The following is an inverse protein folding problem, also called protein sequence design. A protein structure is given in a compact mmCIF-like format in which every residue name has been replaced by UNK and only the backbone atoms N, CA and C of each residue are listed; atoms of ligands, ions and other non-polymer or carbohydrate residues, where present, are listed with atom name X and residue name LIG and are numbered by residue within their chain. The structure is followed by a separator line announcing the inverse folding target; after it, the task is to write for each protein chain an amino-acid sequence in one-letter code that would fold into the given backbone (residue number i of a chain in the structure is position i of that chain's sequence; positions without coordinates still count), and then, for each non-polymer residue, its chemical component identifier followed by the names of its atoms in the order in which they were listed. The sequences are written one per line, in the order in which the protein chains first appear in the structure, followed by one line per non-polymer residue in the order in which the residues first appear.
data_IF_377055437377
#
_entry.id   IF_377055437377
#
_cell.length_a   1.000
_cell.length_b   1.000
_cell.length_c   1.000
_cell.angle_alpha   90.00
_cell.angle_beta   90.00
_cell.angle_gamma   90.00
#
_symmetry.space_group_name_H-M   'P 1'
#
loop_
_entity.id
_entity.type
_entity.pdbx_description
1 polymer ?
#
# COMPACT_ATOMS: atom_id res chain seq x y z
N UNK A 1 -19.64 2.86 2.60
CA UNK A 1 -18.52 3.53 4.45
C UNK A 1 -17.35 2.59 3.80
N UNK A 2 -16.60 2.85 4.56
CA UNK A 2 -14.98 1.91 4.29
C UNK A 2 -15.35 1.05 5.09
N UNK A 3 -14.83 -0.36 5.03
CA UNK A 3 -14.21 -1.56 6.33
C UNK A 3 -13.31 -1.57 5.88
N UNK A 4 -13.17 -1.24 8.00
CA UNK A 4 -11.35 -1.61 8.59
C UNK A 4 -11.23 -3.03 8.85
N UNK A 5 -10.12 -3.66 8.41
CA UNK A 5 -9.69 -4.98 8.58
C UNK A 5 -8.22 -4.54 8.90
N UNK A 6 -8.17 -4.94 10.42
CA UNK A 6 -6.59 -4.70 11.12
C UNK A 6 -6.04 -6.25 11.37
N UNK A 7 -4.55 -6.51 11.08
CA UNK A 7 -3.93 -7.74 11.05
C UNK A 7 -3.02 -7.30 12.06
N UNK A 8 -3.23 -8.21 13.53
CA UNK A 8 -2.03 -7.75 14.45
C UNK A 8 -1.78 -9.09 14.97
N UNK A 9 -0.37 -9.39 15.76
CA UNK A 9 -0.01 -10.46 16.29
C UNK A 9 1.39 -9.97 17.21
N UNK A 10 1.42 -10.50 18.51
CA UNK A 10 2.53 -9.46 19.27
C UNK A 10 4.27 -10.37 18.45
N UNK A 11 3.81 -11.45 18.12
CA UNK A 11 5.22 -12.19 17.65
C UNK A 11 5.71 -11.82 16.21
N UNK A 12 6.65 -11.41 16.19
CA UNK A 12 7.12 -11.34 14.85
C UNK A 12 7.34 -12.46 13.65
N UNK A 13 7.63 -12.19 12.53
CA UNK A 13 7.94 -13.40 11.73
C UNK A 13 6.94 -14.11 11.34
N UNK A 14 5.30 -13.95 11.59
CA UNK A 14 4.09 -14.71 11.76
C UNK A 14 3.19 -14.99 10.13
N UNK A 15 4.34 -14.03 9.20
CA UNK A 15 3.21 -13.66 7.90
C UNK A 15 2.41 -12.34 8.04
N UNK A 16 2.13 -11.65 9.09
CA UNK A 16 1.13 -10.24 8.93
C UNK A 16 1.32 -9.47 7.69
N UNK A 17 2.80 -9.19 7.74
CA UNK A 17 2.83 -8.23 6.63
C UNK A 17 2.73 -9.16 4.94
N UNK A 18 2.82 -10.17 5.12
CA UNK A 18 2.54 -11.35 3.54
C UNK A 18 0.88 -11.25 3.73
N UNK A 19 0.23 -11.53 4.90
CA UNK A 19 -1.21 -11.38 4.58
C UNK A 19 -1.95 -10.25 4.27
N UNK A 20 -1.35 -9.30 4.77
CA UNK A 20 -2.13 -8.00 4.63
C UNK A 20 -1.61 -7.13 3.06
N UNK A 21 -0.17 -7.19 2.89
CA UNK A 21 -0.21 -7.00 1.32
C UNK A 21 -1.14 -8.04 0.13
N UNK A 22 -0.81 -9.02 0.50
CA UNK A 22 -1.67 -10.05 -0.20
C UNK A 22 -2.88 -9.94 -0.33
N UNK A 23 -3.87 -9.70 0.95
CA UNK A 23 -5.33 -9.05 0.99
C UNK A 23 -5.46 -7.75 0.14
N UNK A 24 -4.82 -6.70 0.44
CA UNK A 24 -4.72 -6.20 0.14
C UNK A 24 -4.82 -5.65 -1.36
N UNK A 25 -4.09 -6.88 -2.18
CA UNK A 25 -3.68 -6.97 -3.33
C UNK A 25 -4.97 -7.49 -4.21
N UNK A 26 -5.55 -8.70 -3.44
CA UNK A 26 -6.78 -9.17 -3.89
C UNK A 26 -7.96 -8.60 -3.74
N UNK A 27 -8.17 -7.50 -3.07
CA UNK A 27 -9.57 -6.70 -2.82
C UNK A 27 -9.37 -5.82 -3.93
N UNK A 28 -8.36 -4.82 -3.93
CA UNK A 28 -8.00 -4.21 -5.27
C UNK A 28 -8.02 -4.76 -6.78
N UNK A 29 -7.61 -6.23 -6.87
CA UNK A 29 -7.67 -7.05 -8.05
C UNK A 29 -9.32 -7.32 -8.46
N UNK A 30 -10.00 -7.34 -7.38
CA UNK A 30 -11.19 -7.60 -7.29
C UNK A 30 -12.57 -6.37 -7.72
N UNK A 31 -11.71 -5.53 -8.03
CA UNK A 31 -12.33 -4.02 -8.13
C UNK A 31 -12.69 -2.95 -7.07
N UNK A 32 -12.33 -3.27 -5.85
CA UNK A 32 -12.42 -2.72 -4.61
C UNK A 32 -11.74 -1.30 -4.22
N UNK A 33 -11.74 -0.50 -4.04
CA UNK A 33 -11.20 0.40 -3.71
C UNK A 33 -10.44 0.05 -2.33
N UNK A 34 -9.47 0.04 -2.06
CA UNK A 34 -8.32 -0.38 -0.99
C UNK A 34 -7.00 0.42 -0.28
N UNK A 35 -7.57 0.02 0.56
CA UNK A 35 -5.75 0.87 1.07
C UNK A 35 -5.46 -0.03 2.19
N UNK A 36 -4.14 0.40 1.92
CA UNK A 36 -3.06 -0.20 3.15
C UNK A 36 -2.16 0.59 4.10
N UNK A 37 -2.37 0.27 4.95
CA UNK A 37 -1.68 1.56 6.19
C UNK A 37 -1.21 0.70 6.79
N UNK A 38 0.68 0.66 6.87
CA UNK A 38 1.67 -0.13 7.27
C UNK A 38 2.10 1.05 8.69
N UNK A 39 1.84 0.05 9.52
CA UNK A 39 2.21 0.67 10.98
C UNK A 39 3.61 0.03 11.57
N UNK A 40 4.47 -0.91 10.63
CA UNK A 40 5.73 -1.13 10.70
C UNK A 40 6.96 -0.89 10.11
N UNK A 41 7.88 0.24 11.31
CA UNK A 41 9.04 0.63 11.30
C UNK A 41 10.00 0.35 9.98
N UNK A 42 9.89 -1.15 9.95
CA UNK A 42 10.64 -1.51 8.90
C UNK A 42 10.01 -0.95 7.87
N UNK A 43 8.90 -0.80 7.24
CA UNK A 43 8.52 -0.82 5.85
C UNK A 43 8.11 -2.13 4.94
N UNK A 44 8.18 -2.97 5.19
CA UNK A 44 8.44 -4.20 4.21
C UNK A 44 7.25 -3.82 3.10
N UNK A 45 5.97 -3.49 3.80
CA UNK A 45 4.89 -3.49 3.26
C UNK A 45 5.45 -2.52 1.70
N UNK A 46 5.71 -1.23 1.81
CA UNK A 46 6.06 -1.06 0.71
C UNK A 46 7.17 -1.18 -0.18
N UNK A 47 8.05 -1.74 0.20
CA UNK A 47 8.26 -2.63 -0.51
C UNK A 47 7.94 -3.76 -1.73
N UNK A 48 7.39 -4.19 -0.80
CA UNK A 48 6.30 -5.63 -1.49
C UNK A 48 5.59 -5.03 -2.71
N UNK A 49 5.16 -3.34 -2.74
CA UNK A 49 4.55 -2.30 -3.19
C UNK A 49 5.65 -1.82 -4.15
N UNK A 50 6.69 -2.07 -4.62
CA UNK A 50 7.81 -1.40 -5.83
C UNK A 50 8.39 -0.02 -4.99
N UNK A 51 8.18 0.65 -3.67
CA UNK A 51 9.37 1.51 -3.31
C UNK A 51 10.55 0.97 -2.77
N UNK A 52 11.28 0.96 -3.91
CA UNK A 52 12.90 0.57 -3.78
C UNK A 52 13.85 1.46 -2.72
N UNK A 53 13.17 2.23 -2.22
CA UNK A 53 13.91 3.47 -0.57
C UNK A 53 12.89 4.40 -0.24
N UNK A 54 12.47 3.67 1.34
CA UNK A 54 11.86 4.23 2.36
C UNK A 54 11.92 5.41 2.60
N UNK A 55 13.22 5.72 2.56
CA UNK A 55 14.04 7.07 3.57
C UNK A 55 12.94 8.23 2.62
N UNK A 56 13.23 7.97 1.47
CA UNK A 56 12.38 9.15 0.20
C UNK A 56 11.20 8.91 -0.17
N UNK A 57 10.84 8.41 1.06
CA UNK A 57 8.76 9.00 1.05
C UNK A 57 8.66 10.09 1.82
N UNK A 58 8.24 10.98 1.39
CA UNK A 58 7.62 12.01 1.50
C UNK A 58 6.77 12.70 2.73
N UNK A 59 5.62 11.25 2.55
CA UNK A 59 4.76 11.02 3.10
C UNK A 59 4.57 9.63 4.10
N UNK A 60 4.61 10.16 5.19
CA UNK A 60 4.75 8.50 6.28
C UNK A 60 3.45 8.44 7.01
N UNK A 61 3.32 7.16 8.02
CA UNK A 61 1.98 7.16 8.59
C UNK A 61 2.40 8.18 9.82
N UNK A 62 3.33 8.09 10.07
CA UNK A 62 4.13 8.96 11.51
C UNK A 62 3.81 10.70 10.62
N UNK A 63 4.22 11.20 9.56
CA UNK A 63 3.88 12.16 9.05
C UNK A 63 2.29 12.74 9.39
N UNK A 64 1.59 11.81 9.31
CA UNK A 64 0.12 11.91 9.44
C UNK A 64 -0.38 11.74 10.46
N UNK A 65 0.04 10.55 11.34
CA UNK A 65 -0.31 10.90 12.96
C UNK A 65 -0.08 12.05 13.92
N UNK A 66 0.89 12.99 13.27
CA UNK A 66 1.93 13.72 13.26
C UNK A 66 0.75 15.49 13.59
N UNK A 67 0.45 15.28 11.97
CA UNK A 67 -0.50 16.43 11.78
C UNK A 67 -2.07 16.19 12.20
N UNK A 68 -2.42 14.97 12.31
CA UNK A 68 -3.68 14.81 13.58
C UNK A 68 -3.29 15.07 14.46
N UNK A 69 -2.38 14.74 15.56
CA UNK A 69 -2.45 15.21 16.71
C UNK A 69 -2.38 16.68 16.83
N UNK A 70 -1.39 17.79 16.06
CA UNK A 70 -1.43 18.74 15.69
C UNK A 70 -2.85 19.70 15.09
N UNK A 71 -3.86 18.93 14.90
CA UNK A 71 -4.94 19.57 14.41
C UNK A 71 -4.60 20.44 12.87
N UNK A 72 -3.70 19.72 12.36
CA UNK A 72 -2.90 20.51 11.14
C UNK A 72 -3.84 19.70 9.91
N UNK A 73 -3.27 20.27 8.62
CA UNK A 73 -4.23 19.67 7.59
C UNK A 73 -3.80 18.72 6.77
N UNK A 74 -4.42 17.34 6.53
CA UNK A 74 -3.37 16.43 5.84
C UNK A 74 -3.38 16.67 4.34
N UNK A 75 -2.05 16.18 3.72
CA UNK A 75 -1.37 16.01 2.80
C UNK A 75 -2.70 16.04 1.91
N UNK A 76 -2.77 16.32 0.42
CA UNK A 76 -3.39 16.19 -0.43
C UNK A 76 -3.68 14.79 -1.02
N UNK A 77 -2.11 14.49 -1.19
CA UNK A 77 -1.61 12.77 -1.70
C UNK A 77 -2.07 11.92 -0.65
N UNK A 78 -2.50 11.85 0.34
CA UNK A 78 -3.38 10.81 1.61
C UNK A 78 -4.98 10.78 1.13
N UNK A 79 -5.53 11.90 0.83
CA UNK A 79 -6.81 12.21 0.76
C UNK A 79 -7.09 11.87 -0.76
N UNK A 80 -6.15 11.57 -1.90
CA UNK A 80 -6.75 11.34 -3.17
C UNK A 80 -5.66 10.14 -3.60
N UNK A 81 -4.78 9.93 -3.05
CA UNK A 81 -4.39 8.70 -3.07
C UNK A 81 -5.27 7.83 -2.13
N UNK A 82 -5.91 6.23 -2.45
CA UNK A 82 -6.10 5.09 -1.92
C UNK A 82 -4.77 4.54 -1.10
N UNK A 83 -3.65 4.63 -1.03
CA UNK A 83 -2.48 3.85 -0.86
C UNK A 83 -1.69 4.91 0.02
N UNK A 84 -1.91 5.25 1.29
CA UNK A 84 -0.49 5.74 2.10
C UNK A 84 -0.01 4.43 2.57
N UNK A 85 1.10 4.85 2.08
CA UNK A 85 2.26 3.74 1.97
C UNK A 85 2.42 3.20 0.60
N UNK A 86 2.79 3.96 -0.65
CA UNK A 86 3.09 3.12 -1.77
C UNK A 86 2.25 3.20 -2.63
N UNK A 87 2.30 4.08 -3.75
CA UNK A 87 2.11 3.86 -4.85
C UNK A 87 3.33 3.50 -5.73
N UNK A 88 2.98 2.51 -6.73
CA UNK A 88 1.99 1.93 -7.36
C UNK A 88 1.83 0.70 -7.51
N UNK A 89 0.42 0.87 -7.31
CA UNK A 89 -0.42 -0.57 -8.28
C UNK A 89 -2.11 0.24 -8.54
N UNK A 90 -2.05 1.35 -8.55
CA UNK A 90 -3.26 2.24 -9.14
C UNK A 90 -3.13 2.98 -10.39
N UNK A 91 -2.01 3.16 -11.20
CA UNK A 91 -2.03 3.27 -12.36
C UNK A 91 -2.66 2.31 -13.50
N UNK A 92 -2.97 0.87 -12.48
CA UNK A 92 -3.56 -0.14 -13.48
C UNK A 92 -4.83 -0.33 -13.20
N UNK A 93 -5.88 0.23 -12.16
CA UNK A 93 -6.93 0.06 -12.16
C UNK A 93 -8.42 0.81 -12.79
N UNK A 94 -7.22 1.66 -13.90
CA UNK A 94 -8.24 2.46 -14.97
C UNK A 94 -7.49 1.44 -16.74
N UNK A 95 -8.11 0.61 -16.66
CA UNK A 95 -8.50 -0.01 -18.29
C UNK A 95 -7.28 -0.85 -18.72
N UNK A 96 -5.94 -1.24 -17.86
CA UNK A 96 -5.28 -2.52 -18.23
C UNK A 96 -5.13 -3.75 -18.16
N UNK A 97 -5.09 -4.78 -18.98
CA UNK A 97 -5.27 -6.29 -18.79
C UNK A 97 -4.75 -6.58 -17.69
N UNK A 98 -5.09 -7.37 -16.77
CA UNK A 98 -4.39 -8.19 -15.65
C UNK A 98 -2.85 -8.87 -16.04
N UNK A 99 -1.84 -8.60 -15.06
CA UNK A 99 -0.31 -9.33 -14.82
C UNK A 99 -0.46 -10.45 -15.44
N UNK A 100 -0.19 -11.08 -17.19
CA UNK A 100 -0.47 -12.35 -17.53
C UNK A 100 -0.55 -12.31 -18.96
N UNK A 101 -0.92 -10.94 -19.44
CA UNK A 101 -1.15 -11.04 -20.68
C UNK A 101 0.38 -10.18 -21.40
N UNK A 102 1.68 -10.01 -20.54
CA UNK A 102 2.97 -9.21 -21.30
C UNK A 102 3.91 -11.02 -22.10
N UNK A 103 3.40 -10.68 -23.07
CA UNK A 103 4.21 -11.81 -23.89
C UNK A 103 5.57 -12.35 -23.36
N UNK A 104 5.94 -13.33 -22.90
CA UNK A 104 7.42 -13.17 -22.32
C UNK A 104 8.76 -12.77 -23.22
N UNK A 105 9.52 -11.62 -23.60
CA UNK A 105 10.12 -11.47 -24.20
C UNK A 105 11.17 -13.08 -24.60
N UNK A 106 10.60 -13.55 -26.11
CA UNK A 106 11.45 -14.41 -26.50
C UNK A 106 13.37 -14.26 -26.41
N UNK A 107 13.35 -14.99 -25.95
CA UNK A 107 15.18 -15.39 -26.08
C UNK A 107 15.51 -15.72 -26.80
N UNK A 108 15.81 -14.61 -28.25
CA UNK A 108 17.12 -15.06 -28.96
C UNK A 108 17.94 -15.46 -29.04
#
# INVERSE_FOLDING_TARGET
MAKVIVIIHEKGCVGKTATVTTLAYLLSQRGHRTALADFEGQGHSSIIFGVKNNNKLEVTINTILRKLIKDESLPWSVVSAPILTVMPLMLFAMGSPPFGQQKAPLVK
#
